data_IF_833443347707
#
_entry.id   IF_833443347707
#
_cell.length_a   1.000
_cell.length_b   1.000
_cell.length_c   1.000
_cell.angle_alpha   90.00
_cell.angle_beta   90.00
_cell.angle_gamma   90.00
#
_symmetry.space_group_name_H-M   'P 1'
#
loop_
_entity.id
_entity.type
_entity.pdbx_description
1 polymer ?
#
# COMPACT_ATOMS: atom_id res chain seq x y z
N UNK A 1 28.93 38.37 -42.34
CA UNK A 1 28.57 36.47 -41.44
C UNK A 1 28.08 36.45 -40.65
N UNK A 2 27.29 36.13 -39.79
CA UNK A 2 26.53 36.08 -39.03
C UNK A 2 26.34 34.95 -38.11
N UNK A 3 27.40 34.77 -37.07
CA UNK A 3 27.12 33.53 -36.24
C UNK A 3 25.99 34.17 -35.00
N UNK A 4 25.11 33.66 -35.16
CA UNK A 4 24.07 33.32 -33.87
C UNK A 4 24.83 32.34 -32.96
N UNK A 5 24.73 32.61 -31.47
CA UNK A 5 25.37 31.53 -30.68
C UNK A 5 23.90 31.50 -29.78
N UNK A 6 23.48 30.06 -29.82
CA UNK A 6 21.90 29.57 -29.32
C UNK A 6 22.64 29.06 -27.97
N UNK A 7 22.25 30.27 -27.26
CA UNK A 7 22.69 29.80 -25.77
C UNK A 7 21.40 28.63 -25.36
N UNK A 8 21.56 27.05 -25.80
CA UNK A 8 20.71 25.96 -24.90
C UNK A 8 20.66 26.26 -23.16
N UNK A 9 19.78 26.86 -22.34
CA UNK A 9 19.87 27.07 -21.33
C UNK A 9 19.60 25.53 -20.82
N UNK A 10 19.66 24.15 -21.22
CA UNK A 10 19.29 22.75 -20.31
C UNK A 10 19.15 23.48 -18.84
N UNK A 11 17.74 23.17 -18.53
CA UNK A 11 17.00 23.82 -16.91
C UNK A 11 17.04 22.35 -16.67
N UNK A 12 18.06 21.57 -16.13
CA UNK A 12 17.49 19.85 -15.96
C UNK A 12 16.48 20.07 -14.23
N UNK A 13 15.11 20.02 -14.43
CA UNK A 13 14.18 20.48 -13.84
C UNK A 13 15.10 18.62 -13.20
N UNK A 14 15.27 18.22 -11.87
CA UNK A 14 15.47 17.54 -11.55
C UNK A 14 14.32 16.98 -10.42
N UNK A 15 13.99 16.01 -11.01
CA UNK A 15 12.56 15.30 -10.55
C UNK A 15 13.07 14.82 -8.97
N UNK A 16 12.37 15.57 -8.22
CA UNK A 16 12.16 15.91 -6.63
C UNK A 16 12.08 14.35 -6.15
N UNK A 17 12.70 14.01 -4.29
CA UNK A 17 12.38 12.97 -3.53
C UNK A 17 11.56 12.07 -3.23
N UNK A 18 10.37 12.34 -4.30
CA UNK A 18 9.48 11.62 -3.65
C UNK A 18 8.86 10.23 -4.39
N UNK A 19 9.96 10.17 -5.38
CA UNK A 19 10.01 8.43 -5.94
C UNK A 19 11.27 7.68 -4.90
N UNK A 20 12.03 7.74 -3.95
CA UNK A 20 12.68 7.20 -3.45
C UNK A 20 11.71 6.93 -2.35
N UNK A 21 11.21 7.90 -1.84
CA UNK A 21 10.11 7.34 -0.32
C UNK A 21 9.38 6.46 -0.75
N UNK A 22 8.56 6.47 -2.14
CA UNK A 22 7.61 5.51 -2.79
C UNK A 22 8.42 3.86 -2.04
N UNK A 23 9.02 3.66 -2.96
CA UNK A 23 9.92 2.36 -3.02
C UNK A 23 10.44 1.66 -1.99
N UNK A 24 10.89 2.83 -0.64
CA UNK A 24 11.16 2.97 0.78
C UNK A 24 10.02 2.36 1.78
N UNK A 25 8.70 3.53 1.64
CA UNK A 25 7.45 2.95 1.70
C UNK A 25 6.76 1.29 1.43
N UNK A 26 6.64 1.24 0.02
CA UNK A 26 6.13 -0.05 -0.80
C UNK A 26 7.35 -1.94 -0.05
N UNK A 27 8.72 -0.86 -0.09
CA UNK A 27 9.66 -1.90 0.20
C UNK A 27 9.78 -2.61 2.22
N UNK A 28 9.32 -1.41 2.96
CA UNK A 28 9.28 -1.85 4.16
C UNK A 28 7.69 -2.51 4.18
N UNK A 29 6.77 -1.45 3.76
CA UNK A 29 5.11 -2.11 3.76
C UNK A 29 4.96 -3.95 3.37
N UNK A 30 5.69 -4.48 2.09
CA UNK A 30 6.22 -5.70 2.00
C UNK A 30 6.93 -6.51 2.97
N UNK A 31 8.20 -6.05 3.93
CA UNK A 31 8.71 -6.65 4.78
C UNK A 31 7.75 -6.95 6.00
N UNK A 32 6.83 -6.10 6.29
CA UNK A 32 5.58 -6.21 7.61
C UNK A 32 4.79 -7.18 6.83
N UNK A 33 4.30 -6.88 5.81
CA UNK A 33 2.98 -7.65 5.19
C UNK A 33 3.21 -9.44 5.24
N UNK A 34 4.77 -9.30 4.93
CA UNK A 34 5.72 -11.08 4.55
C UNK A 34 5.21 -11.44 6.15
N UNK A 35 5.74 -10.75 7.12
CA UNK A 35 5.26 -11.12 8.20
C UNK A 35 3.79 -11.73 8.99
N UNK A 36 3.25 -10.45 8.54
CA UNK A 36 1.93 -10.76 8.76
C UNK A 36 0.95 -11.94 7.92
N UNK A 37 1.47 -12.36 6.86
CA UNK A 37 1.23 -13.26 6.12
C UNK A 37 1.24 -14.79 6.83
N UNK A 38 3.07 -14.82 7.15
CA UNK A 38 3.23 -15.91 7.68
C UNK A 38 2.43 -16.18 9.02
N UNK A 39 2.08 -15.10 10.41
CA UNK A 39 1.91 -14.86 11.69
C UNK A 39 0.07 -15.43 11.46
N UNK A 40 -0.36 -15.28 10.50
CA UNK A 40 -1.89 -15.58 10.23
C UNK A 40 -2.02 -16.76 8.82
N UNK A 41 -0.81 -17.41 8.32
CA UNK A 41 -1.12 -18.58 7.53
C UNK A 41 -1.81 -19.43 7.66
N UNK A 42 -1.85 -20.14 9.14
CA UNK A 42 -2.51 -21.28 9.71
C UNK A 42 -3.07 -20.74 10.85
N UNK A 43 -3.56 -19.01 10.99
CA UNK A 43 -4.32 -18.83 12.11
C UNK A 43 -6.14 -19.37 11.35
N UNK A 44 -6.54 -19.73 12.38
CA UNK A 44 -7.86 -20.44 12.02
C UNK A 44 -8.93 -19.17 12.46
N UNK A 45 -8.24 -17.72 12.87
CA UNK A 45 -9.52 -16.97 13.10
C UNK A 45 -10.20 -16.43 11.82
N UNK A 46 -10.88 -16.50 12.29
CA UNK A 46 -12.65 -15.62 11.03
C UNK A 46 -12.76 -14.27 11.30
N UNK A 47 -11.83 -13.96 11.17
CA UNK A 47 -11.86 -12.55 10.70
C UNK A 47 -12.24 -11.90 9.14
N UNK A 48 -13.44 -11.70 8.39
CA UNK A 48 -13.81 -11.76 7.62
C UNK A 48 -13.66 -9.61 6.92
N UNK A 49 -13.09 -9.28 5.78
CA UNK A 49 -12.67 -8.09 4.79
C UNK A 49 -13.58 -7.98 4.34
N UNK A 50 -14.13 -7.26 3.38
CA UNK A 50 -14.36 -7.13 1.72
C UNK A 50 -13.33 -7.56 0.61
N UNK A 51 -13.63 -8.30 0.24
CA UNK A 51 -13.19 -8.70 -1.41
C UNK A 51 -12.81 -7.46 -2.02
N UNK A 52 -11.42 -7.43 -2.10
CA UNK A 52 -10.94 -5.92 -2.83
C UNK A 52 -10.71 -6.51 -4.29
N UNK A 53 -11.11 -5.60 -5.66
CA UNK A 53 -10.41 -5.39 -7.02
C UNK A 53 -9.11 -5.48 -7.00
N UNK A 54 -8.79 -6.44 -7.46
CA UNK A 54 -6.92 -6.09 -7.76
C UNK A 54 -6.68 -6.17 -8.89
N UNK A 55 -7.23 -5.60 -9.44
CA UNK A 55 -7.49 -4.65 -11.18
C UNK A 55 -5.83 -3.76 -11.36
N UNK A 56 -4.96 -4.66 -11.68
CA UNK A 56 -3.46 -4.27 -11.83
C UNK A 56 -3.14 -3.98 -10.57
N UNK A 57 -3.50 -3.66 -9.25
CA UNK A 57 -3.07 -2.81 -8.08
C UNK A 57 -3.63 -1.45 -8.38
N UNK A 58 -4.15 -1.00 -9.19
CA UNK A 58 -3.89 0.39 -9.39
C UNK A 58 -5.15 0.59 -8.87
N UNK A 59 -5.84 2.16 -9.15
CA UNK A 59 -6.69 2.28 -8.43
C UNK A 59 -6.98 2.82 -6.77
N UNK A 60 -7.66 2.55 -6.21
CA UNK A 60 -8.41 2.73 -4.59
C UNK A 60 -7.80 1.94 -4.05
N UNK A 61 -7.24 0.80 -4.69
CA UNK A 61 -6.78 -0.70 -3.50
C UNK A 61 -6.18 -0.57 -2.83
N UNK A 62 -5.46 0.43 -2.51
CA UNK A 62 -4.31 0.38 -1.26
C UNK A 62 -4.97 1.43 0.27
N UNK A 63 -6.03 2.56 -0.27
CA UNK A 63 -6.61 3.02 0.21
C UNK A 63 -7.87 1.94 0.95
N UNK A 64 -8.43 1.59 0.11
CA UNK A 64 -9.74 0.40 0.34
C UNK A 64 -9.43 -0.17 1.41
N UNK A 65 -8.21 -0.64 0.82
CA UNK A 65 -7.06 -1.79 2.29
C UNK A 65 -6.55 -1.07 3.44
N UNK A 66 -6.25 -0.04 3.46
CA UNK A 66 -6.65 0.56 4.95
C UNK A 66 -7.30 0.72 5.42
N UNK A 67 -8.59 1.24 4.54
CA UNK A 67 -9.83 1.36 5.66
C UNK A 67 -10.46 -0.07 6.32
N UNK A 68 -10.35 -1.18 4.95
CA UNK A 68 -10.87 -2.44 5.70
C UNK A 68 -9.96 -2.57 6.84
N UNK A 69 -8.90 -2.50 6.69
CA UNK A 69 -7.80 -3.17 7.92
C UNK A 69 -7.86 -2.13 9.23
N UNK A 70 -8.38 -0.60 9.10
CA UNK A 70 -8.68 0.16 10.19
C UNK A 70 -9.73 0.08 10.82
N UNK A 71 -11.17 -0.56 10.09
CA UNK A 71 -12.50 -0.92 10.27
C UNK A 71 -12.13 -1.78 11.14
N UNK A 72 -12.26 -3.32 11.04
CA UNK A 72 -12.04 -4.46 10.68
C UNK A 72 -11.12 -5.45 11.94
N UNK A 73 -10.27 -4.69 11.55
CA UNK A 73 -8.58 -5.56 12.49
C UNK A 73 -8.47 -4.30 13.60
N UNK A 74 -7.85 -3.39 13.56
CA UNK A 74 -6.71 -1.97 13.96
C UNK A 74 -7.42 -1.68 15.81
N UNK A 75 -8.82 -2.48 15.89
CA UNK A 75 -9.41 -2.33 17.09
C UNK A 75 -9.64 -3.56 17.82
N UNK A 76 -9.09 -4.69 17.11
CA UNK A 76 -9.19 -5.65 17.31
C UNK A 76 -8.26 -5.94 19.31
N UNK A 77 -8.47 -6.72 20.08
CA UNK A 77 -7.77 -6.74 21.45
C UNK A 77 -6.72 -8.16 21.17
N UNK A 78 -5.51 -8.08 21.23
CA UNK A 78 -4.41 -9.06 21.67
C UNK A 78 -3.18 -8.66 21.17
N UNK A 79 -2.46 -9.61 21.63
CA UNK A 79 -0.97 -9.22 20.74
C UNK A 79 -0.60 -9.62 19.18
N UNK A 80 -1.35 -10.40 18.71
CA UNK A 80 -1.37 -11.11 17.30
C UNK A 80 -1.56 -9.89 16.61
N UNK A 81 -2.78 -9.16 16.85
CA UNK A 81 -3.67 -7.53 16.59
C UNK A 81 -2.68 -6.34 16.33
N UNK A 82 -1.35 -6.41 17.04
CA UNK A 82 -0.79 -5.03 17.56
C UNK A 82 -0.36 -4.35 16.53
N UNK A 83 0.11 -5.16 15.55
CA UNK A 83 0.75 -5.00 13.90
C UNK A 83 -0.37 -3.99 13.33
N UNK A 84 -1.43 -4.17 13.30
CA UNK A 84 -2.75 -3.38 12.35
C UNK A 84 -2.84 -1.95 13.31
N UNK A 85 -2.55 -1.58 14.56
CA UNK A 85 -3.08 -0.55 15.23
C UNK A 85 -2.28 1.00 13.92
N UNK A 86 -3.19 1.92 14.16
CA UNK A 86 -2.69 3.11 13.19
C UNK A 86 -1.49 3.46 13.03
N UNK A 87 -0.87 3.54 14.46
CA UNK A 87 0.30 3.81 14.93
C UNK A 87 1.73 2.79 14.42
N UNK A 88 1.46 1.93 14.45
CA UNK A 88 2.30 0.94 14.16
C UNK A 88 2.49 0.87 12.59
N UNK A 89 4.31 0.12 12.15
CA UNK A 89 4.46 0.47 10.81
C UNK A 89 3.67 0.32 9.50
N UNK A 90 3.25 -1.19 9.27
CA UNK A 90 1.92 -1.21 8.60
C UNK A 90 1.45 -0.44 8.48
N UNK A 91 0.05 0.12 8.98
CA UNK A 91 -0.58 0.82 8.63
C UNK A 91 -0.02 2.36 8.47
N UNK A 92 0.76 2.81 9.37
CA UNK A 92 1.64 4.32 9.17
C UNK A 92 2.03 4.21 7.62
N UNK A 93 2.85 3.05 6.65
CA UNK A 93 3.45 3.24 5.57
C UNK A 93 2.32 2.82 4.76
N UNK A 94 1.34 2.31 4.65
CA UNK A 94 0.26 2.02 3.98
C UNK A 94 -0.50 3.56 3.70
N UNK A 95 -0.47 4.21 4.84
CA UNK A 95 -1.26 5.47 4.86
C UNK A 95 -0.36 6.20 4.14
N UNK A 96 1.28 6.23 4.69
CA UNK A 96 1.76 6.98 3.74
C UNK A 96 2.03 6.97 2.58
N UNK A 97 1.88 5.86 2.06
CA UNK A 97 1.96 5.08 0.43
C UNK A 97 0.14 5.86 -0.16
N UNK A 98 -0.69 5.62 0.83
CA UNK A 98 -1.91 6.58 0.51
C UNK A 98 -2.06 7.78 0.21
N UNK A 99 -0.95 8.58 1.20
CA UNK A 99 -1.15 10.03 1.19
C UNK A 99 -0.71 10.90 -0.46
N UNK A 100 0.51 9.88 -0.80
CA UNK A 100 1.11 10.71 -1.91
C UNK A 100 0.21 9.93 -3.28
N UNK A 101 -0.73 8.82 -3.40
CA UNK A 101 -1.51 8.55 -4.53
C UNK A 101 -2.63 8.69 -4.76
N UNK A 102 -3.45 8.71 -3.49
CA UNK A 102 -5.02 8.54 -3.27
C UNK A 102 -5.56 9.22 -1.96
N UNK A 103 -5.63 10.44 -2.14
CA UNK A 103 -5.94 10.97 -0.81
C UNK A 103 -7.12 10.70 -0.07
N UNK A 104 -8.10 9.78 -0.41
CA UNK A 104 -9.54 9.32 0.00
C UNK A 104 -10.13 8.49 -1.58
N UNK A 105 -10.68 7.52 -0.79
CA UNK A 105 -11.35 6.29 -1.62
C UNK A 105 -12.82 6.33 -1.58
N UNK A 106 -13.30 5.76 -2.05
CA UNK A 106 -14.67 4.95 -2.08
C UNK A 106 -14.55 3.93 -1.06
N UNK A 107 -15.12 3.59 -0.11
CA UNK A 107 -15.30 2.39 0.77
C UNK A 107 -15.52 1.08 -0.38
N UNK A 108 -15.20 -0.13 -0.18
CA UNK A 108 -15.04 -1.37 -1.20
C UNK A 108 -16.45 -1.56 -0.98
N UNK A 109 -17.11 -2.18 -1.98
CA UNK A 109 -18.81 -3.11 -2.14
C UNK A 109 -18.30 -4.38 -1.10
N UNK A 110 -19.04 -4.39 -0.11
CA UNK A 110 -19.41 -5.49 0.67
C UNK A 110 -19.98 -6.40 0.66
N UNK A 111 -19.94 -7.08 -0.73
CA UNK A 111 -21.07 -8.05 -1.44
C UNK A 111 -20.08 -9.54 -1.42
N UNK A 112 -19.08 -9.33 -1.27
CA UNK A 112 -17.66 -10.84 -1.19
C UNK A 112 -16.69 -9.95 0.13
N UNK A 113 -17.00 -11.06 0.72
CA UNK A 113 -16.13 -11.12 2.14
C UNK A 113 -14.72 -12.28 2.34
N UNK A 114 -13.75 -12.12 2.28
CA UNK A 114 -12.76 -12.76 2.54
C UNK A 114 -11.91 -12.78 3.83
N UNK A 115 -11.28 -14.25 3.76
CA UNK A 115 -10.48 -14.40 5.36
C UNK A 115 -9.23 -13.30 5.52
N UNK A 116 -8.84 -13.00 6.64
CA UNK A 116 -7.85 -11.94 6.65
C UNK A 116 -6.67 -12.31 6.22
N UNK A 117 -6.27 -13.48 6.57
CA UNK A 117 -5.12 -14.54 5.77
C UNK A 117 -4.91 -13.75 4.25
N UNK A 118 -6.42 -14.54 3.69
CA UNK A 118 -6.65 -13.98 2.25
C UNK A 118 -5.81 -12.89 1.84
N UNK A 119 -6.68 -11.68 2.85
CA UNK A 119 -6.52 -10.01 1.90
C UNK A 119 -5.28 -9.58 2.44
N UNK A 120 -4.26 -10.12 3.13
CA UNK A 120 -3.03 -9.76 3.79
C UNK A 120 -2.21 -10.29 2.48
N UNK A 121 -2.46 -11.46 1.87
CA UNK A 121 -1.53 -12.05 0.86
C UNK A 121 -1.88 -11.23 -0.42
N UNK A 122 -3.65 -11.23 -1.02
CA UNK A 122 -3.47 -10.20 -1.76
C UNK A 122 -2.97 -8.81 -1.32
N UNK A 123 -3.16 -8.05 -0.78
CA UNK A 123 -2.37 -6.71 -0.57
C UNK A 123 -0.99 -7.12 -0.52
N UNK A 124 -0.18 -7.92 -0.42
CA UNK A 124 1.07 -8.24 -0.27
C UNK A 124 1.60 -8.69 -1.48
N UNK A 125 0.65 -9.12 -2.15
CA UNK A 125 0.76 -9.06 -3.39
C UNK A 125 0.48 -8.07 -4.70
N UNK A 126 0.03 -7.16 -4.21
CA UNK A 126 -0.09 -5.90 -4.82
C UNK A 126 0.56 -5.08 -4.91
N UNK A 127 1.33 -5.07 -2.96
CA UNK A 127 2.42 -4.30 -3.23
C UNK A 127 3.76 -4.48 -3.69
N UNK A 128 4.00 -5.61 -3.91
CA UNK A 128 4.95 -6.76 -4.75
C UNK A 128 5.05 -6.16 -6.65
N UNK A 129 3.82 -6.65 -7.02
CA UNK A 129 3.54 -5.79 -7.91
C UNK A 129 4.23 -4.43 -8.57
N UNK A 130 3.17 -3.72 -7.86
CA UNK A 130 3.82 -1.99 -8.14
C UNK A 130 5.43 -1.94 -7.52
N UNK A 131 5.40 -2.52 -6.41
CA UNK A 131 6.98 -2.50 -6.38
C UNK A 131 8.19 -2.98 -6.98
N UNK A 132 7.49 -3.87 -8.16
CA UNK A 132 8.00 -4.63 -9.47
C UNK A 132 8.11 -3.69 -10.42
N UNK A 133 7.28 -2.48 -10.78
CA UNK A 133 6.78 -1.57 -12.10
C UNK A 133 8.18 -1.22 -12.74
N UNK A 134 8.40 -1.82 -13.55
CA UNK A 134 9.49 -0.40 -14.29
C UNK A 134 8.93 0.92 -14.23
N UNK A 135 10.09 2.02 -13.85
CA UNK A 135 9.60 3.22 -13.67
C UNK A 135 8.53 3.70 -15.18
#
# INVERSE_FOLDING_TARGET
MKTILLLAFAVLVSSTPVENDDKILLGELIDELNREVKRFSNDITEIFLAELEMNGCKGEFFCQAEHELKEKVSGLSGAKFEHFRTDKKLMRNLNGYNKRHVKTCKPADKDQEILLHVFLRNLLTCAKRVYSQPK
#
